data_IF_911683704258
#
_entry.id   IF_911683704258
#
_cell.length_a   1.000
_cell.length_b   1.000
_cell.length_c   1.000
_cell.angle_alpha   90.00
_cell.angle_beta   90.00
_cell.angle_gamma   90.00
#
_symmetry.space_group_name_H-M   'P 1'
#
loop_
_entity.id
_entity.type
_entity.pdbx_description
1 polymer ?
#
# COMPACT_ATOMS: atom_id res chain seq x y z
N UNK A 1 25.68 17.27 1.27
CA UNK A 1 26.59 15.98 1.40
C UNK A 1 26.24 14.91 2.37
N UNK A 2 25.97 15.50 3.64
CA UNK A 2 25.41 14.20 4.64
C UNK A 2 24.15 13.69 4.50
N UNK A 3 23.14 14.08 3.74
CA UNK A 3 21.81 13.70 3.59
C UNK A 3 21.89 12.37 2.19
N UNK A 4 22.60 12.94 1.46
CA UNK A 4 23.12 11.87 0.66
C UNK A 4 24.22 10.24 0.68
N UNK A 5 24.63 10.61 1.93
CA UNK A 5 25.22 9.52 2.45
C UNK A 5 23.97 8.69 3.23
N UNK A 6 23.24 9.35 4.36
CA UNK A 6 21.83 9.31 4.74
C UNK A 6 21.05 8.38 3.87
N UNK A 7 20.58 8.79 2.82
CA UNK A 7 19.88 8.40 1.91
C UNK A 7 20.27 6.88 1.40
N UNK A 8 21.59 7.26 0.80
CA UNK A 8 22.21 6.06 0.19
C UNK A 8 22.22 4.38 1.50
N UNK A 9 22.60 4.66 2.37
CA UNK A 9 22.97 4.04 3.84
C UNK A 9 21.33 3.51 4.36
N UNK A 10 20.48 4.41 4.31
CA UNK A 10 19.36 4.15 4.82
C UNK A 10 18.19 4.55 4.36
N UNK A 11 18.70 4.71 3.19
CA UNK A 11 17.37 4.53 2.30
C UNK A 11 16.31 6.30 2.50
N UNK A 12 14.67 6.01 2.16
CA UNK A 12 14.44 7.41 1.74
C UNK A 12 13.76 7.35 3.92
N UNK A 13 14.44 8.01 4.56
CA UNK A 13 14.03 8.43 6.03
C UNK A 13 12.43 9.22 6.16
N UNK A 14 11.81 9.32 5.36
CA UNK A 14 10.40 9.92 5.21
C UNK A 14 9.47 8.70 5.17
N UNK A 15 9.88 8.03 4.51
CA UNK A 15 9.14 6.62 4.50
C UNK A 15 9.15 5.81 5.40
N UNK A 16 10.23 5.54 5.66
CA UNK A 16 10.98 4.88 7.29
C UNK A 16 10.09 5.23 8.18
N UNK A 17 9.66 6.82 8.49
CA UNK A 17 8.98 7.62 9.33
C UNK A 17 7.80 6.91 9.49
N UNK A 18 6.96 7.36 8.14
CA UNK A 18 5.62 7.04 7.54
C UNK A 18 4.92 5.51 7.95
N UNK A 19 5.94 4.67 7.73
CA UNK A 19 5.84 3.21 7.72
C UNK A 19 5.79 3.09 9.65
N UNK A 20 6.71 3.55 10.20
CA UNK A 20 7.07 3.53 11.98
C UNK A 20 5.78 3.94 12.50
N UNK A 21 5.12 5.01 11.92
CA UNK A 21 3.66 5.94 12.42
C UNK A 21 2.87 4.56 11.48
N UNK A 22 2.50 4.13 10.85
CA UNK A 22 1.49 3.18 10.44
C UNK A 22 1.80 2.11 11.38
N UNK A 23 2.70 1.50 11.52
CA UNK A 23 2.80 0.10 12.32
C UNK A 23 2.42 0.61 13.79
N UNK A 24 2.60 1.82 14.14
CA UNK A 24 2.20 2.32 15.59
C UNK A 24 0.44 2.51 15.98
N UNK A 25 -0.37 2.81 14.68
CA UNK A 25 -1.78 2.64 14.23
C UNK A 25 -1.97 1.08 14.48
N UNK A 26 -1.56 0.50 13.79
CA UNK A 26 -1.65 -1.30 13.92
C UNK A 26 -1.40 -2.21 15.25
N UNK A 27 -0.32 -1.39 15.92
CA UNK A 27 0.04 -1.89 17.27
C UNK A 27 -1.27 -1.30 18.12
N UNK A 28 -1.57 -0.59 17.98
CA UNK A 28 -3.22 -0.31 19.06
C UNK A 28 -4.64 -0.73 18.94
N UNK A 29 -4.22 -1.82 18.03
CA UNK A 29 -5.36 -2.74 17.08
C UNK A 29 -6.27 -3.61 18.10
N UNK A 30 -6.93 -3.99 18.02
CA UNK A 30 -7.11 -5.85 18.76
C UNK A 30 -6.15 -6.72 17.88
N UNK A 31 -6.25 -7.79 19.05
CA UNK A 31 -5.06 -9.05 18.22
C UNK A 31 -5.76 -9.46 17.15
N UNK A 32 -6.42 -9.66 16.99
CA UNK A 32 -6.93 -10.32 15.73
C UNK A 32 -7.07 -9.50 14.32
N UNK A 33 -7.10 -8.43 14.72
CA UNK A 33 -7.06 -7.20 13.13
C UNK A 33 -5.23 -7.11 12.94
N UNK A 34 -4.70 -7.13 14.25
CA UNK A 34 -3.33 -7.18 14.25
C UNK A 34 -2.92 -8.11 12.98
N UNK A 35 -3.12 -9.62 13.70
CA UNK A 35 -3.17 -10.74 13.17
C UNK A 35 -3.25 -10.76 11.26
N UNK A 36 -4.40 -9.99 11.41
CA UNK A 36 -4.87 -10.12 9.87
C UNK A 36 -4.34 -9.14 8.98
N UNK A 37 -4.03 -7.84 9.53
CA UNK A 37 -2.93 -7.19 9.16
C UNK A 37 -2.01 -7.42 8.31
N UNK A 38 -0.86 -8.12 9.27
CA UNK A 38 -0.23 -9.27 9.12
C UNK A 38 0.68 -9.88 8.21
N UNK A 39 -0.70 -11.03 8.17
CA UNK A 39 -1.13 -11.72 7.04
C UNK A 39 -1.01 -11.55 5.44
N UNK A 40 -2.51 -10.33 5.51
CA UNK A 40 -2.42 -9.44 4.66
C UNK A 40 -1.68 -8.83 3.59
N UNK A 41 -0.13 -8.22 4.86
CA UNK A 41 0.48 -7.14 4.26
C UNK A 41 1.50 -8.42 3.65
N UNK A 42 2.24 -9.78 3.95
CA UNK A 42 2.57 -10.67 3.87
C UNK A 42 2.42 -11.20 2.20
N UNK A 43 0.74 -11.42 2.24
CA UNK A 43 0.52 -11.73 1.36
C UNK A 43 0.65 -11.06 0.01
N UNK A 44 0.11 -9.78 0.34
CA UNK A 44 0.60 -8.45 -0.72
C UNK A 44 1.93 -8.07 -1.39
N UNK A 45 2.99 -8.26 -0.36
CA UNK A 45 4.04 -8.58 -0.50
C UNK A 45 4.78 -9.51 -1.30
N UNK A 46 3.69 -10.66 -1.58
CA UNK A 46 4.90 -11.75 -2.30
C UNK A 46 4.00 -11.73 -3.63
N UNK A 47 2.83 -10.93 -3.72
CA UNK A 47 2.39 -11.12 -5.06
C UNK A 47 2.91 -9.57 -5.92
N UNK A 48 4.37 -9.23 -5.89
CA UNK A 48 4.80 -8.25 -6.55
C UNK A 48 4.92 -6.63 -6.29
N UNK A 49 5.96 -5.74 -6.75
CA UNK A 49 5.61 -4.62 -6.41
C UNK A 49 4.10 -3.67 -6.14
N UNK A 50 3.51 -3.71 -5.27
CA UNK A 50 3.00 -2.77 -5.41
C UNK A 50 3.40 -1.80 -5.40
N UNK A 51 3.24 -0.54 -6.49
CA UNK A 51 4.46 0.77 -6.69
C UNK A 51 5.05 1.68 -6.06
N UNK A 52 5.82 1.10 -4.71
CA UNK A 52 5.95 1.93 -4.09
C UNK A 52 4.82 2.06 -2.87
N UNK A 53 3.65 1.61 -3.09
CA UNK A 53 2.39 2.91 -2.81
C UNK A 53 2.27 1.96 -1.24
N UNK A 54 2.66 2.73 -0.09
CA UNK A 54 2.04 2.94 1.35
C UNK A 54 1.17 3.00 1.21
N UNK A 55 0.77 3.91 0.60
CA UNK A 55 -0.97 4.11 0.69
C UNK A 55 -1.87 3.13 0.86
N UNK A 56 -1.64 2.09 0.21
CA UNK A 56 -2.59 0.63 -0.08
C UNK A 56 -2.87 0.14 1.70
N UNK A 57 -1.86 -0.06 2.40
CA UNK A 57 -1.39 -0.13 3.69
C UNK A 57 -2.28 0.60 4.46
N UNK A 58 -2.23 2.05 4.19
CA UNK A 58 -2.44 3.02 4.96
C UNK A 58 -4.02 2.82 5.13
N UNK A 59 -4.36 2.81 3.61
CA UNK A 59 -6.07 2.73 4.00
C UNK A 59 -6.24 1.51 4.11
N UNK A 60 -5.66 0.09 4.49
CA UNK A 60 -6.41 -0.40 5.22
C UNK A 60 -6.34 -0.38 6.80
N UNK A 61 -5.01 0.31 7.01
CA UNK A 61 -5.70 0.80 8.78
C UNK A 61 -6.36 1.37 8.88
N UNK A 62 -6.48 2.54 8.31
CA UNK A 62 -7.96 3.55 8.26
C UNK A 62 -9.32 2.41 8.10
N UNK A 63 -9.40 1.23 7.67
CA UNK A 63 -10.51 0.88 7.25
C UNK A 63 -10.75 -0.61 8.57
N UNK A 64 -9.67 -0.38 9.26
CA UNK A 64 -9.19 -1.90 10.15
C UNK A 64 -9.55 -1.06 11.29
N UNK A 65 -9.48 0.37 11.62
CA UNK A 65 -9.53 1.16 13.09
C UNK A 65 -10.91 1.81 12.78
N UNK A 66 -11.71 1.83 12.22
CA UNK A 66 -13.18 2.29 11.56
C UNK A 66 -14.13 1.08 12.36
N UNK A 67 -13.49 -0.02 11.83
CA UNK A 67 -14.16 -1.33 11.61
C UNK A 67 -13.98 -1.75 13.24
N UNK A 68 -13.13 -1.64 13.92
CA UNK A 68 -12.75 -2.06 15.57
C UNK A 68 -13.45 -0.88 16.18
N UNK A 69 -13.66 0.63 16.01
CA UNK A 69 -14.30 1.34 16.54
C UNK A 69 -15.82 1.06 16.37
N UNK A 70 -16.24 0.61 15.89
CA UNK A 70 -17.38 0.30 14.91
C UNK A 70 -17.83 -1.39 15.99
N UNK A 71 -16.64 -2.00 16.81
CA UNK A 71 -16.96 -3.35 17.36
C UNK A 71 -16.74 -4.31 16.38
N UNK A 72 -16.71 -4.37 15.24
CA UNK A 72 -16.86 -5.21 14.25
C UNK A 72 -15.84 -6.46 14.45
N UNK A 73 -16.24 -7.65 13.67
CA UNK A 73 -15.19 -8.91 14.36
C UNK A 73 -14.46 -8.78 12.28
N UNK A 74 -13.21 -8.71 12.82
CA UNK A 74 -12.51 -8.56 11.45
C UNK A 74 -12.93 -9.67 10.34
N UNK A 75 -13.11 -10.80 10.37
CA UNK A 75 -13.39 -11.29 9.33
C UNK A 75 -14.98 -10.92 8.83
N UNK A 76 -15.84 -10.09 9.52
CA UNK A 76 -16.98 -9.45 8.96
C UNK A 76 -16.62 -8.41 8.07
N UNK A 77 -14.81 -8.19 8.38
CA UNK A 77 -14.97 -6.45 7.73
C UNK A 77 -14.22 -7.50 6.17
N UNK A 78 -13.40 -8.33 6.39
CA UNK A 78 -12.22 -8.67 5.53
C UNK A 78 -13.10 -9.85 4.77
N UNK A 79 -13.95 -10.53 5.33
CA UNK A 79 -14.69 -12.21 4.72
C UNK A 79 -13.69 -13.31 5.10
N UNK A 80 -14.41 -14.07 4.95
CA UNK A 80 -13.49 -15.57 5.03
C UNK A 80 -12.44 -15.87 3.95
N UNK A 81 -12.94 -15.52 2.70
CA UNK A 81 -11.91 -15.32 1.50
C UNK A 81 -11.16 -13.92 1.51
N UNK A 82 -9.99 -14.27 2.19
CA UNK A 82 -9.36 -13.37 2.45
C UNK A 82 -7.83 -12.96 1.31
N UNK A 83 -7.82 -14.40 0.15
CA UNK A 83 -7.09 -13.87 -0.77
C UNK A 83 -7.82 -12.76 -1.78
N UNK A 84 -9.12 -13.20 -1.73
CA UNK A 84 -10.15 -12.78 -2.74
C UNK A 84 -10.39 -10.91 -2.29
N UNK A 85 -10.47 -10.98 -0.90
CA UNK A 85 -10.90 -9.24 -0.29
C UNK A 85 -9.17 -8.57 -0.86
N UNK A 86 -7.57 -9.07 -0.79
CA UNK A 86 -7.01 -8.39 -1.18
C UNK A 86 -6.79 -8.60 -2.78
N UNK A 87 -7.32 -8.95 -3.78
CA UNK A 87 -7.51 -8.76 -5.11
C UNK A 87 -8.11 -7.63 -5.51
N UNK A 88 -9.22 -7.70 -4.64
CA UNK A 88 -10.50 -6.64 -4.90
C UNK A 88 -10.31 -5.31 -3.96
N UNK A 89 -9.31 -5.19 -2.93
CA UNK A 89 -8.77 -4.10 -2.21
C UNK A 89 -8.07 -3.42 -2.75
N UNK A 90 -6.89 -4.31 -3.78
CA UNK A 90 -5.87 -3.95 -4.59
C UNK A 90 -6.31 -3.36 -5.89
N UNK A 91 -7.22 -3.68 -6.17
CA UNK A 91 -8.03 -3.39 -7.51
C UNK A 91 -8.50 -1.94 -7.19
N UNK A 92 -9.31 -1.50 -6.18
CA UNK A 92 -9.96 -0.17 -5.68
C UNK A 92 -8.74 0.65 -5.94
N UNK A 93 -7.75 0.25 -5.49
CA UNK A 93 -6.49 1.24 -5.20
C UNK A 93 -5.88 1.57 -6.32
N UNK A 94 -5.81 0.92 -7.22
CA UNK A 94 -5.27 0.99 -8.40
C UNK A 94 -6.03 1.95 -9.18
N UNK A 95 -7.18 1.73 -8.95
CA UNK A 95 -8.24 2.40 -9.64
C UNK A 95 -8.07 4.18 -9.26
N UNK A 96 -7.45 4.73 -8.31
CA UNK A 96 -6.86 6.09 -8.18
C UNK A 96 -5.24 6.17 -8.45
N UNK A 97 -4.78 5.48 -9.33
CA UNK A 97 -3.56 6.00 -10.05
C UNK A 97 -3.48 5.72 -11.62
N UNK A 98 -4.55 6.47 -12.13
CA UNK A 98 -5.05 6.84 -13.56
C UNK A 98 -4.05 8.00 -13.99
N UNK A 99 -2.90 8.80 -12.98
CA UNK A 99 -2.15 9.73 -13.67
C UNK A 99 -0.63 9.01 -13.82
N UNK A 100 -0.89 7.79 -13.35
CA UNK A 100 0.76 7.05 -13.36
C UNK A 100 0.93 6.16 -14.55
N UNK A 101 -0.93 5.44 -15.20
CA UNK A 101 -0.73 4.94 -16.06
C UNK A 101 -0.51 5.88 -17.45
N UNK A 102 -1.76 7.06 -17.30
CA UNK A 102 -1.50 7.73 -18.56
C UNK A 102 -0.76 8.67 -18.51
N UNK A 103 0.37 9.09 -17.43
CA UNK A 103 2.14 8.90 -17.64
C UNK A 103 2.97 8.40 -18.44
N UNK A 104 2.96 6.72 -18.05
CA UNK A 104 3.21 5.84 -18.76
C UNK A 104 3.04 6.05 -20.31
N UNK A 105 1.77 5.57 -20.79
CA UNK A 105 1.21 6.10 -22.19
C UNK A 105 1.93 7.30 -22.51
N UNK A 106 1.86 8.37 -22.32
CA UNK A 106 2.55 9.39 -22.76
C UNK A 106 3.85 9.13 -23.10
N UNK A 107 4.60 9.13 -21.87
CA UNK A 107 6.20 8.92 -22.14
C UNK A 107 6.95 7.84 -23.62
N UNK A 108 5.63 6.89 -23.44
CA UNK A 108 6.11 5.62 -24.53
C UNK A 108 5.51 6.46 -25.67
N UNK A 109 4.71 6.82 -25.85
CA UNK A 109 3.58 7.50 -27.48
C UNK A 109 4.90 9.21 -27.67
N UNK A 110 5.20 9.08 -26.65
CA UNK A 110 6.18 10.61 -27.30
C UNK A 110 7.60 10.35 -27.58
N UNK A 111 8.15 9.11 -26.66
CA UNK A 111 9.64 8.71 -27.71
C UNK A 111 9.71 8.19 -28.82
N UNK A 112 8.34 7.27 -29.46
CA UNK A 112 8.63 6.98 -30.57
C UNK A 112 7.55 8.39 -31.54
N UNK A 113 6.70 8.69 -31.33
CA UNK A 113 6.97 10.01 -32.37
C UNK A 113 7.98 10.82 -32.50
N UNK A 114 8.95 10.93 -31.57
CA UNK A 114 10.28 11.31 -31.97
C UNK A 114 11.06 10.53 -32.98
N UNK A 115 10.98 9.43 -33.01
CA UNK A 115 11.95 8.35 -33.70
C UNK A 115 11.15 8.17 -35.21
N UNK A 116 10.35 8.59 -35.73
CA UNK A 116 9.50 8.71 -37.11
C UNK A 116 9.91 10.17 -37.69
N UNK A 117 10.59 11.27 -37.07
CA UNK A 117 10.50 12.68 -37.78
C UNK A 117 12.16 12.49 -38.52
#
# INVERSE_FOLDING_TARGET
MFDYIIKLVIGDVEEKREYKQMMKRVDSLPKEYKFAFGKIQHYMYSIGPLNGDMIIFTDLVDLFESSAAEVRQVLEVIGSDVGKFCDEFMQASITNTETLREKLNKEVAEKFNKEGR
#
